data_IF_602403380526
#
_entry.id   IF_602403380526
#
_cell.length_a   1.000
_cell.length_b   1.000
_cell.length_c   1.000
_cell.angle_alpha   90.00
_cell.angle_beta   90.00
_cell.angle_gamma   90.00
#
_symmetry.space_group_name_H-M   'P 1'
#
loop_
_entity.id
_entity.type
_entity.pdbx_description
1 polymer ?
#
# COMPACT_ATOMS: atom_id res chain seq x y z
N UNK A 1 -6.05 3.07 14.27
CA UNK A 1 -5.95 1.80 13.81
C UNK A 1 -6.97 1.94 13.27
N UNK A 2 -6.89 2.68 11.86
CA UNK A 2 -7.80 2.42 10.68
C UNK A 2 -8.78 1.39 10.95
N UNK A 3 -10.14 1.22 10.81
CA UNK A 3 -11.00 -0.03 10.70
C UNK A 3 -12.35 0.57 9.73
N UNK A 4 -12.51 0.14 8.76
CA UNK A 4 -13.95 0.21 8.21
C UNK A 4 -14.53 -1.20 8.56
N UNK A 5 -16.49 -0.59 8.43
CA UNK A 5 -17.16 -2.41 8.76
C UNK A 5 -17.37 -2.29 7.73
N UNK A 6 -17.98 -3.23 7.03
CA UNK A 6 -18.55 -3.67 6.22
C UNK A 6 -19.56 -4.87 6.59
N UNK A 7 -20.68 -5.42 6.09
CA UNK A 7 -21.52 -6.44 6.13
C UNK A 7 -21.29 -7.44 7.66
N UNK A 8 -19.55 -7.96 7.11
CA UNK A 8 -18.76 -9.41 8.01
C UNK A 8 -18.68 -8.81 9.04
N UNK A 9 -17.91 -7.66 9.37
CA UNK A 9 -17.32 -7.11 10.58
C UNK A 9 -16.48 -5.77 10.29
N UNK A 10 -15.61 -5.75 11.22
CA UNK A 10 -14.42 -5.06 10.88
C UNK A 10 -13.20 -5.53 10.59
N UNK A 11 -12.83 -4.28 9.27
CA UNK A 11 -11.49 -4.67 8.87
C UNK A 11 -10.60 -3.37 9.22
N UNK A 12 -9.98 -3.61 9.86
CA UNK A 12 -8.28 -2.71 9.86
C UNK A 12 -7.56 -2.37 8.50
N UNK A 13 -7.72 -1.22 8.51
CA UNK A 13 -7.13 -0.43 7.06
C UNK A 13 -5.97 -0.60 7.12
N UNK A 14 -5.42 0.14 8.40
CA UNK A 14 -3.63 0.71 9.07
C UNK A 14 -3.84 0.81 10.15
N UNK A 15 -3.06 -0.02 11.15
CA UNK A 15 -2.52 0.28 12.17
C UNK A 15 -1.06 0.75 12.11
N UNK A 16 -1.02 2.09 12.56
CA UNK A 16 0.28 2.72 13.16
C UNK A 16 1.05 1.95 14.12
N UNK A 17 1.31 0.73 13.44
CA UNK A 17 2.38 0.23 15.19
C UNK A 17 3.99 0.93 14.83
N UNK A 18 3.85 1.67 16.24
CA UNK A 18 5.89 1.51 16.30
C UNK A 18 5.74 0.36 16.52
N UNK A 19 7.00 0.11 16.02
CA UNK A 19 7.86 -1.59 16.90
C UNK A 19 7.96 -1.77 17.57
N UNK A 20 7.20 -1.75 18.94
CA UNK A 20 7.02 -2.02 19.80
C UNK A 20 8.13 -3.09 20.25
N UNK A 21 8.73 -2.73 20.99
CA UNK A 21 10.35 -3.82 21.16
C UNK A 21 9.34 -5.78 21.96
N UNK A 22 7.80 -5.37 22.13
CA UNK A 22 7.28 -6.32 23.01
C UNK A 22 6.53 -6.82 22.03
N UNK A 23 6.17 -6.22 20.44
CA UNK A 23 6.13 -6.66 19.44
C UNK A 23 6.83 -8.13 18.88
N UNK A 24 7.52 -9.14 19.97
CA UNK A 24 7.84 -10.30 19.26
C UNK A 24 6.81 -11.19 18.48
N UNK A 25 6.20 -10.96 18.23
CA UNK A 25 5.46 -11.88 17.09
C UNK A 25 6.51 -13.29 16.44
N UNK A 26 6.21 -13.95 16.41
CA UNK A 26 6.83 -15.17 16.11
C UNK A 26 6.51 -15.06 14.74
N UNK A 27 7.37 -15.05 13.55
CA UNK A 27 7.48 -14.74 12.01
C UNK A 27 6.72 -16.29 12.12
N UNK A 28 5.50 -15.95 10.94
CA UNK A 28 4.75 -17.04 10.37
C UNK A 28 6.24 -17.38 9.89
N UNK A 29 6.16 -19.10 9.42
CA UNK A 29 7.22 -19.77 9.39
C UNK A 29 7.25 -18.95 7.90
N UNK A 30 8.60 -19.05 7.43
CA UNK A 30 8.38 -19.03 6.01
C UNK A 30 7.49 -19.26 4.56
N UNK A 31 7.07 -20.93 5.09
CA UNK A 31 6.45 -21.88 4.54
C UNK A 31 4.75 -21.19 4.78
N UNK A 32 4.30 -20.73 6.16
CA UNK A 32 2.61 -20.33 6.51
C UNK A 32 3.10 -19.34 5.42
N UNK A 33 3.50 -18.20 5.59
CA UNK A 33 3.47 -16.68 4.54
C UNK A 33 3.05 -17.54 2.74
N UNK A 34 4.14 -18.59 2.69
CA UNK A 34 4.37 -18.94 1.28
C UNK A 34 2.78 -19.82 1.22
N UNK A 35 2.34 -20.88 1.97
CA UNK A 35 1.33 -21.44 2.07
C UNK A 35 -0.24 -20.33 1.65
N UNK A 36 -0.06 -19.00 2.47
CA UNK A 36 -1.13 -17.70 2.53
C UNK A 36 -1.06 -17.47 1.21
N UNK A 37 0.04 -17.36 0.47
CA UNK A 37 -0.03 -16.34 -0.75
C UNK A 37 -0.48 -16.81 -2.08
N UNK A 38 -0.06 -18.27 -1.83
CA UNK A 38 -0.76 -19.79 -2.47
C UNK A 38 -2.52 -19.72 -2.62
N UNK A 39 -3.09 -19.23 -0.99
CA UNK A 39 -4.32 -20.43 -1.14
C UNK A 39 -5.48 -18.26 -0.51
N UNK A 40 -4.71 -17.59 -0.72
CA UNK A 40 -5.96 -15.97 -0.54
C UNK A 40 -5.55 -15.14 -1.11
N UNK A 41 -5.23 -15.19 -2.64
CA UNK A 41 -5.21 -14.89 -3.77
C UNK A 41 -5.32 -13.20 -3.53
N UNK A 42 -7.27 -13.36 -3.07
CA UNK A 42 -7.96 -11.92 -3.26
C UNK A 42 -7.27 -11.01 -2.52
N UNK A 43 -7.31 -11.18 -1.24
CA UNK A 43 -6.45 -10.65 -0.06
C UNK A 43 -5.17 -10.21 -0.61
N UNK A 44 -3.97 -11.00 -0.83
CA UNK A 44 -3.27 -10.30 -1.54
C UNK A 44 -3.15 -9.24 -2.18
N UNK A 45 -3.57 -9.25 -3.37
CA UNK A 45 -4.49 -8.30 -4.26
C UNK A 45 -4.70 -7.16 -3.42
N UNK A 46 -5.50 -7.23 -2.53
CA UNK A 46 -6.16 -6.13 -1.36
C UNK A 46 -4.89 -5.70 -0.98
N UNK A 47 -3.69 -5.99 -0.73
CA UNK A 47 -2.29 -5.34 0.36
C UNK A 47 -1.49 -4.56 -0.85
N UNK A 48 -1.49 -5.79 -2.21
CA UNK A 48 -0.59 -4.84 -3.02
C UNK A 48 -1.45 -3.65 -2.95
N UNK A 49 -2.64 -3.69 -3.65
CA UNK A 49 -3.66 -2.20 -3.93
C UNK A 49 -4.08 -1.69 -2.83
N UNK A 50 -3.85 -1.60 -1.91
CA UNK A 50 -3.89 -0.92 -0.59
C UNK A 50 -2.05 -0.01 -0.52
N UNK A 51 -1.10 -0.74 -0.55
CA UNK A 51 0.11 0.14 -0.77
C UNK A 51 0.64 0.64 -1.79
N UNK A 52 0.05 0.49 -2.96
CA UNK A 52 -0.39 1.22 -4.16
C UNK A 52 -1.14 2.61 -3.89
N UNK A 53 -1.78 2.28 -2.82
CA UNK A 53 -2.86 3.78 -2.88
C UNK A 53 -2.22 4.50 -1.55
N UNK A 54 -1.54 3.89 -0.72
CA UNK A 54 -0.75 5.08 0.11
C UNK A 54 0.32 5.30 0.03
N UNK A 55 0.81 4.48 -0.93
CA UNK A 55 1.73 4.71 -1.89
C UNK A 55 3.47 4.34 -0.69
N UNK A 56 3.18 3.11 -0.14
CA UNK A 56 3.90 2.21 0.39
C UNK A 56 5.07 1.95 -0.59
N UNK A 57 6.45 2.70 -0.32
CA UNK A 57 7.68 1.97 -1.20
C UNK A 57 8.69 1.16 -0.78
N UNK A 58 8.51 0.74 -0.02
CA UNK A 58 9.53 -0.20 0.97
C UNK A 58 8.57 -1.55 1.21
N UNK A 59 7.58 -2.15 0.77
CA UNK A 59 7.09 -3.44 0.65
C UNK A 59 7.90 -4.23 0.10
N UNK A 60 8.65 -5.29 0.82
CA UNK A 60 9.30 -6.16 0.44
C UNK A 60 8.69 -7.75 0.72
N UNK A 61 8.78 -8.48 -0.35
CA UNK A 61 9.15 -9.71 -0.21
C UNK A 61 10.08 -10.58 -1.38
N UNK A 62 10.77 -10.82 -0.42
CA UNK A 62 11.60 -11.54 -0.93
C UNK A 62 12.37 -13.10 -0.10
N UNK A 63 13.19 -13.66 -0.34
CA UNK A 63 13.93 -15.18 0.16
C UNK A 63 14.57 -13.82 1.84
N UNK A 64 15.22 -12.98 1.43
CA UNK A 64 15.82 -12.03 2.80
C UNK A 64 15.52 -11.16 3.56
N UNK A 65 13.71 -10.92 3.03
CA UNK A 65 12.89 -9.67 3.25
C UNK A 65 11.45 -9.83 3.15
N UNK A 66 10.71 -10.07 4.75
CA UNK A 66 9.09 -10.71 4.34
C UNK A 66 8.51 -8.97 5.02
N UNK A 67 8.36 -8.49 4.47
CA UNK A 67 7.17 -7.70 5.27
C UNK A 67 5.99 -7.96 4.94
N UNK A 68 5.49 -9.31 5.08
CA UNK A 68 4.06 -9.53 5.59
C UNK A 68 4.29 -9.79 6.36
N UNK A 69 3.51 -10.52 7.84
CA UNK A 69 2.93 -10.89 8.77
C UNK A 69 1.84 -11.75 8.92
N UNK A 70 1.51 -12.92 9.49
CA UNK A 70 0.23 -13.55 9.78
C UNK A 70 -0.31 -13.19 11.54
N UNK A 71 -1.55 -12.66 11.89
CA UNK A 71 -1.77 -12.27 13.08
C UNK A 71 -1.62 -13.84 13.86
N UNK A 72 -2.77 -13.80 15.07
CA UNK A 72 -2.49 -14.91 16.07
C UNK A 72 -3.79 -15.79 15.21
N UNK A 73 -4.46 -15.28 14.55
CA UNK A 73 -5.99 -15.91 13.92
C UNK A 73 -5.10 -16.56 12.44
N UNK A 74 -4.06 -16.66 11.88
CA UNK A 74 -3.85 -16.62 11.06
C UNK A 74 -4.00 -15.63 9.95
N UNK A 75 -4.45 -14.20 9.59
CA UNK A 75 -4.91 -13.25 9.06
C UNK A 75 -3.75 -12.58 8.37
N UNK A 76 -3.67 -11.93 7.42
CA UNK A 76 -2.56 -11.05 6.64
C UNK A 76 -2.81 -9.94 7.52
N UNK A 77 -0.93 -9.14 8.08
CA UNK A 77 -1.34 -8.22 8.97
C UNK A 77 -0.61 -7.43 8.02
N UNK A 78 -0.63 -6.71 7.26
CA UNK A 78 0.36 -5.39 7.17
C UNK A 78 0.79 -4.62 8.00
N UNK A 79 2.23 -4.63 8.43
CA UNK A 79 2.83 -3.56 9.28
C UNK A 79 4.15 -2.73 8.49
N UNK A 80 5.17 -1.85 8.91
CA UNK A 80 6.38 -1.21 8.42
C UNK A 80 5.68 -0.08 7.29
N UNK A 81 4.62 0.16 7.68
CA UNK A 81 4.47 1.67 6.68
C UNK A 81 4.80 2.93 6.82
N UNK A 82 5.82 3.22 7.36
CA UNK A 82 6.98 4.42 7.81
C UNK A 82 7.46 4.57 6.77
N UNK A 83 7.36 3.98 5.37
CA UNK A 83 8.43 4.81 3.93
C UNK A 83 6.80 5.01 2.96
N UNK A 84 5.29 4.95 3.69
CA UNK A 84 4.08 5.33 3.06
C UNK A 84 4.25 6.99 2.52
N UNK A 85 3.22 7.17 1.89
CA UNK A 85 3.10 8.30 1.45
C UNK A 85 4.42 9.25 1.69
N UNK A 86 4.81 8.85 1.61
CA UNK A 86 6.71 9.15 0.60
C UNK A 86 7.36 10.48 2.24
N UNK A 87 6.99 10.11 3.27
CA UNK A 87 7.44 10.98 4.30
C UNK A 87 8.65 10.50 5.09
N UNK A 88 9.67 9.45 4.15
CA UNK A 88 10.92 9.34 4.22
C UNK A 88 11.72 9.79 3.16
N UNK A 89 12.70 10.70 3.81
CA UNK A 89 13.90 11.23 2.99
C UNK A 89 14.82 10.24 2.55
N UNK A 90 15.47 10.41 1.51
CA UNK A 90 16.15 9.84 0.85
C UNK A 90 17.17 11.23 0.48
N UNK A 91 18.14 11.20 1.33
CA UNK A 91 19.33 12.24 1.04
C UNK A 91 20.16 11.30 -0.17
N UNK A 92 20.94 10.55 0.06
CA UNK A 92 21.94 9.69 -1.25
C UNK A 92 21.32 9.62 -2.07
N UNK A 93 19.37 9.91 -2.59
CA UNK A 93 19.41 9.68 -4.30
C UNK A 93 18.84 11.69 -4.55
N UNK A 94 19.24 12.67 -3.75
CA UNK A 94 18.76 13.58 -3.98
C UNK A 94 17.13 14.15 -3.70
N UNK A 95 16.67 13.17 -2.87
CA UNK A 95 15.01 13.10 -2.88
C UNK A 95 14.17 13.71 -1.47
N UNK A 96 13.82 14.78 -1.87
CA UNK A 96 13.10 15.26 -0.21
C UNK A 96 11.58 15.13 -0.35
N UNK A 97 11.35 14.53 1.07
CA UNK A 97 10.00 14.26 1.75
C UNK A 97 8.88 14.95 2.31
N UNK A 98 7.98 14.39 2.11
CA UNK A 98 6.64 15.01 1.98
C UNK A 98 5.47 16.06 0.73
N UNK A 99 5.30 16.80 0.72
CA UNK A 99 4.42 17.41 -0.56
C UNK A 99 5.08 17.91 -1.71
N UNK A 100 6.71 18.20 -1.63
CA UNK A 100 7.56 17.93 -3.03
C UNK A 100 7.30 16.80 -3.57
N UNK A 101 7.42 15.65 -3.25
CA UNK A 101 7.18 13.93 -3.27
C UNK A 101 6.67 13.93 -3.67
N UNK A 102 5.04 14.16 -2.82
CA UNK A 102 3.50 13.99 -3.11
C UNK A 102 3.13 14.07 -4.51
N UNK A 103 3.71 15.66 -4.82
CA UNK A 103 3.35 16.57 -6.15
C UNK A 103 4.28 16.31 -6.83
N UNK A 104 5.68 15.43 -7.26
CA UNK A 104 6.18 14.80 -7.82
C UNK A 104 5.89 13.56 -8.67
N UNK A 105 5.39 12.82 -7.63
CA UNK A 105 4.88 11.20 -7.74
C UNK A 105 3.80 11.08 -7.93
N UNK A 106 2.67 12.04 -8.05
CA UNK A 106 1.28 12.22 -7.81
C UNK A 106 0.89 10.57 -8.54
N UNK A 107 1.18 10.79 -9.77
CA UNK A 107 0.41 9.82 -10.50
C UNK A 107 1.66 8.43 -10.93
N UNK A 108 2.25 8.53 -10.69
CA UNK A 108 3.37 7.62 -10.84
C UNK A 108 3.78 6.64 -10.34
N UNK A 109 3.19 5.49 -10.90
CA UNK A 109 2.84 4.12 -10.12
C UNK A 109 4.44 3.56 -9.84
N UNK A 110 5.34 3.66 -10.97
CA UNK A 110 6.64 3.46 -10.81
C UNK A 110 7.49 3.98 -9.58
N UNK A 111 7.28 5.12 -9.07
CA UNK A 111 8.33 5.36 -7.90
C UNK A 111 8.14 4.43 -6.47
N UNK A 112 7.06 3.45 -6.46
CA UNK A 112 6.41 2.76 -5.26
C UNK A 112 7.93 1.29 -5.69
N UNK A 113 8.33 1.30 -6.58
CA UNK A 113 9.28 -0.03 -6.79
C UNK A 113 10.59 0.32 -6.92
N UNK A 114 11.10 1.82 -6.17
CA UNK A 114 12.41 2.25 -6.30
C UNK A 114 13.43 0.72 -5.86
N UNK A 115 12.82 -0.19 -5.05
CA UNK A 115 13.35 -1.22 -4.56
C UNK A 115 13.92 -2.44 -4.99
N UNK A 116 13.25 -2.57 -6.52
CA UNK A 116 13.20 -3.38 -7.29
C UNK A 116 14.42 -4.31 -7.40
N UNK A 117 16.25 -3.57 -7.35
CA UNK A 117 17.34 -3.68 -7.53
C UNK A 117 17.84 -4.88 -6.05
N UNK A 118 16.04 -5.02 -5.20
CA UNK A 118 16.93 -5.85 -4.76
C UNK A 118 15.95 -7.68 -4.22
N UNK A 119 15.51 -7.77 -5.49
CA UNK A 119 14.80 -9.27 -5.84
C UNK A 119 13.46 -9.09 -5.11
N UNK A 120 12.40 -8.18 -4.95
CA UNK A 120 11.42 -7.72 -4.87
C UNK A 120 10.28 -8.75 -5.23
N UNK A 121 9.55 -9.56 -5.26
CA UNK A 121 8.71 -10.21 -5.79
C UNK A 121 7.00 -9.77 -5.61
N UNK A 122 6.90 -8.71 -4.98
CA UNK A 122 5.67 -8.64 -4.16
C UNK A 122 4.52 -8.33 -5.08
N UNK A 123 4.89 -7.38 -6.44
CA UNK A 123 4.41 -6.51 -7.74
C UNK A 123 3.80 -8.50 -8.33
N UNK A 124 4.55 -9.23 -8.72
CA UNK A 124 4.59 -10.38 -9.24
C UNK A 124 2.77 -10.67 -8.57
N UNK A 125 2.66 -10.66 -7.62
CA UNK A 125 1.13 -11.68 -6.93
C UNK A 125 0.05 -10.63 -7.56
N UNK A 126 -0.04 -9.80 -7.74
CA UNK A 126 -1.53 -9.11 -8.92
C UNK A 126 -0.69 -10.07 -10.17
N UNK A 127 -1.89 -10.61 -10.11
CA UNK A 127 -2.33 -11.74 -11.33
C UNK A 127 -3.72 -11.70 -11.78
N UNK A 128 -4.61 -11.35 -11.35
CA UNK A 128 -6.20 -11.27 -11.89
C UNK A 128 -6.68 -9.57 -11.63
N UNK A 129 -6.92 -9.49 -13.01
CA UNK A 129 -7.56 -8.21 -13.01
C UNK A 129 -9.05 -8.06 -12.28
N UNK A 130 -9.58 -9.06 -12.27
CA UNK A 130 -10.94 -8.92 -11.60
C UNK A 130 -10.57 -8.62 -9.82
N UNK A 131 -9.60 -9.76 -9.41
CA UNK A 131 -9.57 -9.03 -8.47
C UNK A 131 -8.71 -7.34 -7.88
N UNK A 132 -8.14 -7.04 -9.01
CA UNK A 132 -7.34 -5.65 -8.85
C UNK A 132 -8.35 -4.87 -9.26
N UNK A 133 -9.46 -4.96 -9.95
CA UNK A 133 -10.87 -4.32 -10.14
C UNK A 133 -11.23 -3.71 -9.15
N UNK A 134 -12.26 -5.38 -8.22
CA UNK A 134 -12.87 -5.23 -6.67
C UNK A 134 -12.40 -4.57 -5.98
N UNK A 135 -10.62 -4.34 -5.81
CA UNK A 135 -9.67 -3.43 -4.76
C UNK A 135 -10.24 -1.98 -4.88
N UNK A 136 -9.65 -1.57 -6.34
CA UNK A 136 -9.75 -0.42 -6.74
C UNK A 136 -11.33 -0.09 -6.62
N UNK A 137 -12.11 -0.58 -7.06
CA UNK A 137 -13.73 -0.09 -6.58
C UNK A 137 -13.96 -0.19 -5.04
N UNK A 138 -13.23 -0.60 -4.02
CA UNK A 138 -13.50 -0.74 -2.62
C UNK A 138 -12.91 0.58 -2.41
N UNK A 139 -11.36 1.09 -2.92
CA UNK A 139 -10.93 1.85 -2.13
C UNK A 139 -11.39 3.21 -2.99
N UNK A 140 -12.27 3.29 -4.23
CA UNK A 140 -12.73 4.27 -4.52
C UNK A 140 -14.15 4.83 -4.12
N UNK A 141 -14.36 4.03 -3.30
CA UNK A 141 -15.90 4.11 -2.34
C UNK A 141 -15.65 4.57 -1.40
N UNK A 142 -14.45 4.80 -0.56
CA UNK A 142 -13.62 5.30 0.55
C UNK A 142 -13.93 7.16 0.48
N UNK A 143 -15.20 7.36 1.30
CA UNK A 143 -15.46 8.51 1.31
C UNK A 143 -14.19 9.82 1.53
N UNK A 144 -14.49 10.93 1.02
CA UNK A 144 -13.94 12.08 1.26
C UNK A 144 -13.03 12.52 3.11
N UNK A 145 -14.44 12.16 3.74
CA UNK A 145 -14.42 12.49 4.80
C UNK A 145 -13.91 11.78 5.83
N UNK A 146 -13.42 10.51 5.65
CA UNK A 146 -12.42 9.05 5.66
C UNK A 146 -11.52 9.26 5.87
N UNK A 147 -10.99 10.01 4.69
CA UNK A 147 -9.57 10.27 4.54
C UNK A 147 -8.98 11.59 4.90
N UNK A 148 -10.01 12.62 5.43
CA UNK A 148 -9.63 13.61 5.87
C UNK A 148 -9.27 13.49 7.32
N UNK A 149 -10.03 12.73 7.62
CA UNK A 149 -10.38 12.22 9.38
C UNK A 149 -9.21 11.23 9.75
N UNK A 150 -8.32 10.69 8.88
CA UNK A 150 -7.39 9.93 8.86
C UNK A 150 -6.21 10.96 9.06
N UNK A 151 -6.32 12.18 8.08
CA UNK A 151 -5.02 12.83 8.01
C UNK A 151 -4.77 13.51 9.20
N UNK A 152 -6.25 14.11 9.61
CA UNK A 152 -6.46 15.25 10.87
C UNK A 152 -6.15 14.36 12.19
N UNK A 153 -5.66 12.92 12.47
CA UNK A 153 -5.70 11.85 13.46
C UNK A 153 -3.95 11.83 13.55
N UNK A 154 -3.28 12.37 12.70
CA UNK A 154 -1.69 12.16 12.66
C UNK A 154 -1.36 13.33 13.83
N UNK A 155 -0.56 12.94 14.81
CA UNK A 155 -0.24 13.94 16.24
C UNK A 155 0.15 15.22 15.15
N UNK A 156 -0.52 16.45 16.10
CA UNK A 156 0.02 17.74 15.51
C UNK A 156 1.38 18.35 16.03
N UNK A 157 1.91 17.30 17.30
CA UNK A 157 3.61 17.64 17.93
C UNK A 157 4.46 17.13 17.10
N UNK A 158 4.29 16.58 15.76
CA UNK A 158 5.59 16.43 15.08
C UNK A 158 5.82 17.53 14.15
N UNK A 159 7.07 17.94 13.65
CA UNK A 159 7.25 18.77 13.20
C UNK A 159 6.75 18.68 11.08
N UNK A 160 6.24 17.20 11.28
CA UNK A 160 5.84 17.19 9.75
C UNK A 160 5.24 15.83 9.98
N UNK A 161 4.22 15.37 9.32
CA UNK A 161 3.41 16.77 8.20
C UNK A 161 2.44 17.97 9.12
N UNK A 162 3.16 19.40 8.60
CA UNK A 162 2.75 20.42 8.93
C UNK A 162 1.18 20.52 8.65
N UNK A 163 0.06 21.69 8.68
CA UNK A 163 -0.89 21.78 8.26
C UNK A 163 -0.69 21.78 6.40
N UNK A 164 0.20 22.26 5.56
CA UNK A 164 -0.48 22.61 4.38
C UNK A 164 0.38 20.90 4.19
N UNK A 165 1.37 20.53 4.73
CA UNK A 165 1.89 18.92 4.48
C UNK A 165 0.51 18.04 4.40
N UNK A 166 -0.48 18.09 5.17
CA UNK A 166 -1.44 17.96 5.95
C UNK A 166 -2.75 17.60 4.44
N UNK A 167 -2.66 18.96 3.69
CA UNK A 167 -4.18 19.20 2.72
C UNK A 167 -3.35 18.45 1.36
N UNK A 168 -1.79 18.66 1.04
CA UNK A 168 -0.59 17.76 0.18
C UNK A 168 -1.14 16.66 0.19
N UNK A 169 -1.05 15.58 1.27
CA UNK A 169 -1.44 14.79 2.11
C UNK A 169 -2.71 14.23 1.35
N UNK A 170 -3.94 14.88 1.75
CA UNK A 170 -5.39 14.83 1.98
C UNK A 170 -5.64 14.69 0.28
N UNK A 171 -5.01 15.54 -0.38
CA UNK A 171 -5.55 15.95 -2.05
C UNK A 171 -4.52 14.61 -2.76
N UNK A 172 -3.29 14.20 -2.43
CA UNK A 172 -2.47 13.20 -3.00
C UNK A 172 -3.47 11.73 -3.09
N UNK A 173 -3.99 11.80 -1.59
CA UNK A 173 -4.53 10.32 -1.16
C UNK A 173 -6.20 10.30 -2.33
N UNK A 174 -6.74 11.50 -2.19
CA UNK A 174 -7.94 11.86 -2.56
C UNK A 174 -7.91 11.72 -4.51
N UNK A 175 -6.61 12.29 -5.14
CA UNK A 175 -6.48 11.79 -6.48
C UNK A 175 -6.35 10.69 -6.62
N UNK A 176 -5.33 9.81 -6.12
CA UNK A 176 -4.60 8.77 -6.14
C UNK A 176 -6.02 7.36 -6.27
N UNK A 177 -6.69 8.35 -5.09
CA UNK A 177 -8.18 7.02 -5.07
C UNK A 177 -9.08 7.10 -6.20
N UNK A 178 -9.02 8.11 -6.70
CA UNK A 178 -10.04 8.41 -7.99
C UNK A 178 -9.00 7.67 -9.49
N UNK A 179 -7.91 7.73 -9.64
CA UNK A 179 -7.02 7.04 -10.48
C UNK A 179 -6.48 5.91 -10.05
N UNK A 180 -6.53 4.92 -9.37
CA UNK A 180 -5.60 4.49 -9.38
C UNK A 180 -5.77 3.01 -10.64
N UNK A 181 -6.66 2.61 -10.33
CA UNK A 181 -7.41 1.69 -11.39
C UNK A 181 -6.41 2.12 -12.89
N UNK A 182 -6.99 3.16 -13.21
CA UNK A 182 -6.61 3.86 -14.82
C UNK A 182 -4.44 3.62 -14.20
N UNK A 183 -3.91 4.06 -13.59
CA UNK A 183 -2.73 3.80 -13.07
C UNK A 183 -2.20 2.75 -13.49
N UNK A 184 -2.83 1.75 -12.50
CA UNK A 184 -2.12 0.31 -13.14
C UNK A 184 -2.40 -0.18 -14.46
N UNK A 185 -3.64 0.13 -14.86
CA UNK A 185 -3.40 -0.24 -16.36
C UNK A 185 -2.64 0.26 -17.32
N UNK A 186 -2.67 1.56 -17.03
CA UNK A 186 -1.39 1.97 -17.61
C UNK A 186 -0.09 1.49 -17.69
N UNK A 187 0.65 1.61 -16.24
CA UNK A 187 2.06 0.80 -15.94
C UNK A 187 1.59 -0.69 -15.55
N UNK A 188 0.63 -1.30 -16.74
CA UNK A 188 0.67 -2.52 -16.49
C UNK A 188 2.15 -3.45 -16.44
N UNK A 189 3.01 -2.97 -17.25
CA UNK A 189 4.52 -3.50 -18.02
C UNK A 189 5.30 -3.83 -16.04
N UNK A 190 4.81 -2.91 -15.03
CA UNK A 190 5.30 -3.47 -13.80
C UNK A 190 4.85 -4.36 -13.34
N UNK A 191 3.75 -4.93 -13.74
CA UNK A 191 3.33 -6.30 -12.88
C UNK A 191 3.66 -7.58 -14.15
N UNK A 192 4.33 -8.12 -13.91
CA UNK A 192 4.94 -9.31 -14.88
C UNK A 192 3.69 -10.07 -14.84
N UNK A 193 3.06 -10.62 -14.29
CA UNK A 193 2.01 -11.74 -14.13
C UNK A 193 1.02 -11.27 -14.02
N UNK A 194 0.55 -10.36 -14.05
CA UNK A 194 -0.99 -9.79 -13.95
C UNK A 194 -1.29 -9.90 -15.90
N UNK A 195 -2.29 -10.50 -16.32
CA UNK A 195 -2.51 -10.44 -17.57
C UNK A 195 -2.39 -9.87 -18.40
N UNK A 196 -1.97 -9.83 -20.04
CA UNK A 196 -2.93 -8.56 -20.46
C UNK A 196 -3.91 -8.87 -20.87
N UNK A 197 -4.94 -7.55 -20.91
CA UNK A 197 -6.52 -7.51 -20.98
C UNK A 197 -6.32 -8.21 -22.69
N UNK A 198 -6.68 -9.18 -22.79
CA UNK A 198 -7.11 -9.59 -24.12
C UNK A 198 -8.09 -8.75 -24.50
N UNK A 199 -7.27 -8.21 -25.93
CA UNK A 199 -8.34 -6.93 -26.40
C UNK A 199 -9.50 -7.06 -26.34
N UNK A 200 -10.57 -5.79 -25.41
CA UNK A 200 -11.15 -5.49 -25.86
C UNK A 200 -11.18 -4.57 -27.18
N UNK A 201 -11.19 -5.26 -28.41
CA UNK A 201 -11.59 -4.41 -29.77
C UNK A 201 -12.64 -3.45 -29.57
N UNK A 202 -12.08 -2.14 -29.86
CA UNK A 202 -13.23 -1.06 -29.98
C UNK A 202 -13.66 -1.22 -31.09
#
# INVERSE_FOLDING_TARGET
MLAYRNQEGWTALIALFRKDQAMSEPPATARRLKEYVDTHSLEIHGAIIFDLFVANNDRAFSPKRRNLALDADGRLFLYDHGNACFYRPRPTAGIEAGAPRLTAVGKDIAALFDMDHKQNTYREFLTDWDAVRTWCDKIKTLPDYFIDSVVDRIPQELDRPNESERRALVDFLKARRATLFDQIEKSRNLFPDLPNRKGRRR
#
